data_IF_348610508972
#
_entry.id   IF_348610508972
#
_cell.length_a   1.000
_cell.length_b   1.000
_cell.length_c   1.000
_cell.angle_alpha   90.00
_cell.angle_beta   90.00
_cell.angle_gamma   90.00
#
_symmetry.space_group_name_H-M   'P 1'
#
loop_
_entity.id
_entity.type
_entity.pdbx_description
1 polymer ?
#
# COMPACT_ATOMS: atom_id res chain seq x y z
N UNK A 1 -55.05 8.39 24.59
CA UNK A 1 -53.75 8.92 24.42
C UNK A 1 -52.68 7.44 23.85
N UNK A 2 -51.76 8.00 22.42
CA UNK A 2 -50.79 7.66 22.13
C UNK A 2 -50.20 5.91 22.78
N UNK A 3 -49.83 5.54 22.02
CA UNK A 3 -49.16 6.15 20.05
C UNK A 3 -48.50 4.23 19.32
N UNK A 4 -48.87 4.76 18.50
CA UNK A 4 -48.21 3.90 17.31
C UNK A 4 -46.75 3.20 17.60
N UNK A 5 -46.14 2.24 17.85
CA UNK A 5 -45.11 1.39 17.60
C UNK A 5 -44.83 0.76 16.52
N UNK A 6 -44.35 1.97 15.46
CA UNK A 6 -44.13 1.48 13.98
C UNK A 6 -42.85 0.35 14.45
N UNK A 7 -43.28 -0.66 14.39
CA UNK A 7 -42.44 -1.97 13.66
C UNK A 7 -41.14 -1.29 12.89
N UNK A 8 -39.71 -1.05 13.22
CA UNK A 8 -38.65 -0.47 12.52
C UNK A 8 -38.70 -2.32 11.50
N UNK A 9 -39.39 -1.67 9.79
CA UNK A 9 -39.31 -2.51 9.24
C UNK A 9 -37.72 -2.57 8.49
N UNK A 10 -37.24 -3.92 8.87
CA UNK A 10 -35.91 -4.54 8.02
C UNK A 10 -36.06 -4.47 6.52
N UNK A 11 -36.34 -3.03 5.77
CA UNK A 11 -35.94 -3.13 4.70
C UNK A 11 -34.94 -3.84 4.28
N UNK A 12 -35.50 -5.10 3.63
CA UNK A 12 -35.00 -5.84 2.96
C UNK A 12 -34.96 -4.81 1.32
N UNK A 13 -33.80 -4.59 0.89
CA UNK A 13 -33.59 -3.71 0.10
C UNK A 13 -34.52 -4.72 -1.74
N UNK A 14 -34.75 -4.06 -2.52
CA UNK A 14 -35.09 -5.26 -3.45
C UNK A 14 -33.83 -6.37 -3.32
N UNK A 15 -34.36 -7.39 -3.92
CA UNK A 15 -33.22 -8.51 -4.37
C UNK A 15 -32.51 -7.93 -5.66
N UNK A 16 -31.37 -7.43 -5.10
CA UNK A 16 -30.78 -6.68 -6.92
C UNK A 16 -30.57 -7.80 -7.91
N UNK A 17 -30.81 -8.10 -8.05
CA UNK A 17 -30.64 -8.74 -9.99
C UNK A 17 -28.61 -9.43 -10.05
N UNK A 18 -28.41 -10.41 -10.15
CA UNK A 18 -27.15 -10.74 -10.07
C UNK A 18 -26.24 -9.44 -11.14
N UNK A 19 -27.35 -9.15 -12.94
CA UNK A 19 -26.58 -8.53 -13.74
C UNK A 19 -27.24 -6.74 -13.06
N UNK A 20 -27.82 -6.19 -12.33
CA UNK A 20 -27.90 -5.01 -11.61
C UNK A 20 -26.56 -4.90 -10.42
N UNK A 21 -25.89 -5.95 -9.82
CA UNK A 21 -24.87 -5.97 -9.12
C UNK A 21 -23.31 -6.10 -9.87
N UNK A 22 -23.56 -6.67 -11.26
CA UNK A 22 -22.45 -6.69 -12.06
C UNK A 22 -21.97 -5.06 -12.28
N UNK A 23 -23.04 -4.58 -12.34
CA UNK A 23 -23.57 -3.31 -13.02
C UNK A 23 -22.76 -2.43 -12.15
N UNK A 24 -23.17 -2.39 -11.11
CA UNK A 24 -22.94 -1.77 -9.69
C UNK A 24 -20.99 -2.11 -9.31
N UNK A 25 -20.91 -3.14 -9.24
CA UNK A 25 -19.41 -3.15 -9.22
C UNK A 25 -18.59 -2.47 -10.67
N UNK A 26 -19.31 -2.82 -11.61
CA UNK A 26 -18.56 -2.03 -12.90
C UNK A 26 -18.16 -0.62 -12.61
N UNK A 27 -19.50 0.38 -12.76
CA UNK A 27 -18.82 1.60 -12.33
C UNK A 27 -18.27 1.87 -10.67
N UNK A 28 -18.22 1.19 -10.03
CA UNK A 28 -17.38 1.37 -8.60
C UNK A 28 -16.28 1.15 -9.20
N UNK A 29 -15.60 -0.08 -10.20
CA UNK A 29 -14.31 0.10 -10.75
C UNK A 29 -13.60 1.14 -11.18
N UNK A 30 -14.86 1.84 -12.14
CA UNK A 30 -14.34 2.82 -13.23
C UNK A 30 -14.30 4.13 -12.42
N UNK A 31 -15.23 4.74 -11.25
CA UNK A 31 -14.80 5.53 -10.54
C UNK A 31 -13.71 5.09 -10.11
N UNK A 32 -13.13 4.12 -8.91
CA UNK A 32 -11.91 3.84 -8.58
C UNK A 32 -11.06 3.81 -9.35
N UNK A 33 -10.55 3.29 -10.39
CA UNK A 33 -9.74 3.65 -11.78
C UNK A 33 -9.53 4.77 -12.16
N UNK A 34 -10.39 5.62 -12.38
CA UNK A 34 -10.42 7.19 -12.58
C UNK A 34 -9.65 8.24 -11.66
N UNK A 35 -10.00 7.81 -10.03
CA UNK A 35 -9.63 8.22 -8.78
C UNK A 35 -8.14 7.56 -9.02
N UNK A 36 -7.49 6.56 -8.94
CA UNK A 36 -6.18 6.45 -9.11
C UNK A 36 -5.52 6.89 -9.95
N UNK A 37 -6.03 7.57 -11.14
CA UNK A 37 -5.18 8.12 -12.35
C UNK A 37 -5.10 9.82 -12.01
N UNK A 38 -6.05 9.98 -11.63
CA UNK A 38 -6.69 11.70 -10.54
C UNK A 38 -5.62 11.93 -9.88
N UNK A 39 -4.99 10.74 -8.53
CA UNK A 39 -4.72 11.33 -7.14
C UNK A 39 -3.46 10.93 -7.63
N UNK A 40 -2.90 10.62 -8.74
CA UNK A 40 -1.24 10.05 -9.09
C UNK A 40 -0.62 8.75 -8.16
N UNK A 41 -1.05 7.54 -7.95
CA UNK A 41 -0.23 6.57 -7.81
C UNK A 41 0.02 6.85 -6.60
N UNK A 42 -0.76 6.86 -5.50
CA UNK A 42 -1.35 6.89 -3.88
C UNK A 42 0.87 6.99 -3.76
N UNK A 43 1.45 8.22 -3.35
CA UNK A 43 2.18 8.76 -2.82
C UNK A 43 1.62 8.37 -1.09
N UNK A 44 2.65 7.25 -0.57
CA UNK A 44 1.98 6.81 0.54
C UNK A 44 2.65 7.97 1.68
N UNK A 45 1.46 8.51 1.79
CA UNK A 45 1.55 9.32 2.55
C UNK A 45 1.00 8.82 4.48
N UNK A 46 1.37 7.69 4.30
CA UNK A 46 0.98 6.93 5.51
C UNK A 46 2.82 6.63 5.87
N UNK A 47 3.41 6.84 7.37
CA UNK A 47 4.19 6.81 7.81
C UNK A 47 4.96 5.21 7.64
N UNK A 48 6.10 4.91 6.54
CA UNK A 48 6.50 3.82 7.06
C UNK A 48 6.92 2.53 8.03
N UNK A 49 6.81 1.27 7.73
CA UNK A 49 6.86 0.80 9.00
C UNK A 49 8.56 0.67 9.49
N UNK A 50 9.03 1.10 8.11
CA UNK A 50 11.17 1.21 9.09
C UNK A 50 11.54 1.53 7.66
N UNK A 51 12.64 2.35 8.16
CA UNK A 51 13.73 2.53 7.50
C UNK A 51 14.78 1.82 7.80
N UNK A 52 15.40 1.33 6.68
CA UNK A 52 16.60 0.14 6.50
C UNK A 52 17.26 0.72 5.56
N UNK A 53 19.02 0.69 5.68
CA UNK A 53 19.70 1.03 5.57
C UNK A 53 20.25 -0.09 4.04
N UNK A 54 21.19 0.60 3.15
CA UNK A 54 21.76 -0.09 2.23
C UNK A 54 22.48 -1.18 3.45
N UNK A 55 23.42 -0.65 3.80
CA UNK A 55 24.14 -2.01 5.11
C UNK A 55 23.78 -2.64 5.41
N UNK A 56 22.52 -2.56 6.18
CA UNK A 56 21.68 -3.92 6.92
C UNK A 56 20.89 -4.72 5.73
N UNK A 57 20.82 -4.58 4.26
CA UNK A 57 20.46 -5.07 3.32
C UNK A 57 21.53 -6.28 3.05
N UNK A 58 21.16 -7.68 2.51
CA UNK A 58 22.19 -8.19 1.88
C UNK A 58 22.44 -8.07 0.39
N UNK A 59 23.52 -7.90 -0.23
CA UNK A 59 23.51 -7.36 -1.71
C UNK A 59 24.11 -9.07 -2.37
N UNK A 60 23.19 -9.34 -3.06
CA UNK A 60 23.16 -10.30 -4.04
C UNK A 60 23.75 -9.40 -5.59
N UNK A 61 24.89 -10.16 -5.74
CA UNK A 61 26.18 -9.78 -7.17
C UNK A 61 25.33 -10.15 -8.09
N UNK A 62 24.53 -11.62 -8.22
CA UNK A 62 24.17 -12.39 -9.29
C UNK A 62 22.97 -11.95 -10.10
N UNK A 63 21.92 -11.14 -9.05
CA UNK A 63 21.18 -10.38 -9.17
C UNK A 63 21.07 -8.93 -9.43
N UNK A 64 22.18 -8.44 -9.24
CA UNK A 64 22.25 -6.58 -8.75
C UNK A 64 21.32 -5.86 -8.10
N UNK A 65 20.73 -6.73 -7.23
CA UNK A 65 19.62 -6.90 -5.76
C UNK A 65 20.26 -6.37 -4.95
N UNK A 66 19.89 -5.85 -4.05
CA UNK A 66 19.67 -6.25 -2.41
C UNK A 66 18.24 -6.50 -1.70
N UNK A 67 18.52 -7.41 -0.89
CA UNK A 67 17.81 -8.24 -0.27
C UNK A 67 17.14 -7.87 1.12
N UNK A 68 15.63 -7.69 1.60
CA UNK A 68 15.50 -7.76 3.15
C UNK A 68 14.74 -8.34 3.29
N UNK A 69 14.89 -8.99 4.48
CA UNK A 69 13.97 -9.90 5.03
C UNK A 69 12.74 -9.00 5.71
N UNK A 70 11.60 -9.50 5.50
CA UNK A 70 10.14 -9.73 6.17
C UNK A 70 10.32 -10.15 7.54
N UNK A 71 9.39 -9.26 8.65
CA UNK A 71 8.87 -9.91 9.79
C UNK A 71 7.80 -10.94 9.53
N UNK A 72 7.08 -10.72 8.26
CA UNK A 72 6.56 -11.66 8.16
C UNK A 72 7.43 -12.92 7.28
N UNK A 73 8.05 -13.00 6.92
CA UNK A 73 9.02 -13.93 5.87
C UNK A 73 8.72 -14.01 4.92
N UNK A 74 8.34 -12.98 4.58
CA UNK A 74 8.42 -12.11 2.89
C UNK A 74 10.06 -11.70 2.69
N UNK A 75 10.44 -11.28 1.55
CA UNK A 75 11.47 -10.53 1.50
C UNK A 75 10.73 -9.37 0.05
N UNK A 76 11.85 -8.24 0.83
CA UNK A 76 11.71 -7.26 -0.20
C UNK A 76 13.45 -6.96 -0.86
N UNK A 77 13.04 -7.03 -2.48
CA UNK A 77 14.24 -7.06 -3.58
C UNK A 77 14.16 -5.71 -3.89
N UNK A 78 15.46 -4.96 -3.78
CA UNK A 78 16.11 -3.57 -4.08
C UNK A 78 16.68 -3.25 -5.52
N UNK A 79 16.23 -3.19 -6.70
CA UNK A 79 17.45 -2.88 -7.74
C UNK A 79 18.41 -1.82 -7.11
N UNK A 80 19.90 -1.74 -7.71
CA UNK A 80 21.23 -1.07 -7.28
C UNK A 80 20.57 0.32 -7.89
N UNK A 81 20.09 -0.05 -9.10
CA UNK A 81 19.28 1.55 -10.19
C UNK A 81 18.14 2.29 -9.15
N UNK A 82 17.67 1.44 -8.33
CA UNK A 82 16.39 2.61 -7.36
C UNK A 82 17.15 3.39 -6.67
N UNK A 83 17.29 4.68 -7.47
CA UNK A 83 18.14 5.69 -6.80
C UNK A 83 16.93 6.31 -5.80
N UNK A 84 15.62 6.06 -5.71
CA UNK A 84 14.33 7.12 -5.55
C UNK A 84 14.44 6.49 -4.04
N UNK A 85 14.79 7.63 -3.22
CA UNK A 85 14.22 7.23 -1.31
C UNK A 85 12.59 6.31 -1.30
N UNK A 86 11.88 5.96 -2.54
CA UNK A 86 10.03 5.77 -2.29
C UNK A 86 10.30 4.47 -1.87
N UNK A 87 9.23 4.31 -0.74
CA UNK A 87 8.71 3.40 0.38
C UNK A 87 9.08 2.03 -0.73
N UNK A 88 9.00 1.46 -0.46
CA UNK A 88 8.86 -0.33 -1.01
C UNK A 88 8.29 -1.02 -0.16
N UNK A 89 7.11 -1.86 -1.10
CA UNK A 89 6.09 -2.83 -0.55
C UNK A 89 6.77 -4.31 0.02
N UNK A 90 6.47 -5.11 0.72
CA UNK A 90 6.24 -6.49 0.35
C UNK A 90 5.79 -7.03 -0.78
N UNK A 91 6.71 -7.65 -1.56
CA UNK A 91 5.81 -8.94 -2.84
C UNK A 91 4.81 -8.87 -2.75
N UNK A 92 4.69 -10.21 -1.52
CA UNK A 92 3.85 -11.24 -1.84
C UNK A 92 3.12 -11.50 -0.79
N UNK A 93 3.31 -11.10 0.61
CA UNK A 93 3.18 -11.78 2.02
C UNK A 93 2.64 -10.64 2.83
N UNK A 94 2.61 -9.45 3.00
CA UNK A 94 2.19 -7.97 3.77
C UNK A 94 2.09 -6.99 3.05
N UNK A 95 1.47 -6.13 4.16
CA UNK A 95 1.30 -4.53 4.07
C UNK A 95 2.57 -4.12 4.44
N UNK A 96 3.33 -4.38 4.49
CA UNK A 96 4.79 -3.66 5.29
C UNK A 96 5.60 -3.33 4.13
N UNK A 97 5.91 -2.08 4.74
CA UNK A 97 6.60 -0.98 3.72
C UNK A 97 7.85 -0.37 4.33
N UNK A 98 8.98 -0.54 3.48
CA UNK A 98 9.98 -0.33 3.94
C UNK A 98 10.89 0.92 3.22
N UNK A 99 11.34 1.80 3.83
CA UNK A 99 11.98 3.05 3.47
C UNK A 99 13.28 2.62 3.02
N UNK A 100 14.17 2.89 1.86
CA UNK A 100 15.47 3.01 1.82
C UNK A 100 16.31 4.51 2.78
N UNK A 101 16.68 4.20 3.76
CA UNK A 101 17.83 5.32 4.33
C UNK A 101 18.90 5.10 3.41
N UNK A 102 18.94 6.15 2.67
CA UNK A 102 20.66 6.56 2.50
C UNK A 102 21.08 6.98 3.51
N UNK A 103 22.66 6.30 4.02
CA UNK A 103 23.08 6.22 5.75
C UNK A 103 23.44 8.23 5.19
N UNK A 104 23.01 8.69 6.31
CA UNK A 104 23.42 10.08 5.78
C UNK A 104 24.67 10.41 6.22
N UNK A 105 25.89 10.95 5.33
CA UNK A 105 26.78 11.26 5.57
C UNK A 105 26.41 12.54 5.83
N UNK A 106 26.21 12.92 7.58
CA UNK A 106 26.47 13.82 7.89
C UNK A 106 27.77 14.21 7.57
N UNK A 107 28.39 14.88 6.47
CA UNK A 107 29.81 15.65 6.68
C UNK A 107 29.20 16.49 8.00
N UNK A 108 30.06 16.33 8.57
CA UNK A 108 30.33 17.18 9.72
C UNK A 108 31.11 18.60 9.65
N UNK A 109 30.36 19.37 9.19
CA UNK A 109 30.31 20.52 8.66
C UNK A 109 30.49 21.01 10.38
N UNK A 110 30.85 20.65 11.57
CA UNK A 110 31.76 21.07 12.51
C UNK A 110 33.38 21.19 12.41
N UNK A 111 33.63 21.94 11.55
CA UNK A 111 35.12 22.66 12.10
C UNK A 111 35.30 23.81 11.01
#
# INVERSE_FOLDING_TARGET
KRKREQGWYHKQGPDVSVTEAEEHLQRFIEVNQAWKVLTGELNQSWPVDARVSLDDMTSDDDNEVYAYGCRCGGEFSIGREAADEKAIVCRDTCSLSIRKSLGCSIKSVLF
#
